data_IF_095029489407
#
_entry.id   IF_095029489407
#
_cell.length_a   1.000
_cell.length_b   1.000
_cell.length_c   1.000
_cell.angle_alpha   90.00
_cell.angle_beta   90.00
_cell.angle_gamma   90.00
#
_symmetry.space_group_name_H-M   'P 1'
#
loop_
_entity.id
_entity.type
_entity.pdbx_description
1 polymer ?
#
# COMPACT_ATOMS: atom_id res chain seq x y z
N UNK A 1 18.02 -24.56 -12.73
CA UNK A 1 17.89 -23.36 -12.01
C UNK A 1 17.27 -23.97 -10.39
N UNK A 2 18.33 -24.21 -9.38
CA UNK A 2 17.80 -24.48 -7.87
C UNK A 2 17.68 -23.16 -7.20
N UNK A 3 16.82 -23.55 -6.59
CA UNK A 3 16.00 -22.18 -5.87
C UNK A 3 16.35 -22.74 -4.11
N UNK A 4 16.89 -22.36 -3.41
CA UNK A 4 16.99 -22.85 -1.50
C UNK A 4 17.27 -24.73 -1.53
N UNK A 5 18.05 -25.28 -2.60
CA UNK A 5 18.26 -26.29 -3.03
C UNK A 5 17.01 -27.55 -3.85
N UNK A 6 15.81 -26.92 -4.04
CA UNK A 6 15.31 -27.28 -4.48
C UNK A 6 14.83 -27.04 -6.24
N UNK A 7 14.20 -28.20 -7.00
CA UNK A 7 14.29 -28.06 -8.50
C UNK A 7 12.93 -26.89 -8.44
N UNK A 8 13.32 -25.75 -9.53
CA UNK A 8 12.13 -24.53 -9.52
C UNK A 8 11.67 -24.74 -11.58
N UNK A 9 10.30 -24.83 -11.36
CA UNK A 9 9.71 -24.93 -12.42
C UNK A 9 9.15 -23.60 -12.79
N UNK A 10 9.25 -23.08 -13.92
CA UNK A 10 9.49 -22.16 -14.48
C UNK A 10 7.96 -21.13 -14.87
N UNK A 11 7.29 -21.75 -14.13
CA UNK A 11 5.57 -21.39 -14.44
C UNK A 11 5.57 -19.35 -15.06
N UNK A 12 5.43 -19.44 -16.22
CA UNK A 12 4.70 -18.01 -16.48
C UNK A 12 3.67 -17.15 -15.59
N UNK A 13 3.58 -16.84 -14.53
CA UNK A 13 3.23 -15.85 -13.26
C UNK A 13 2.40 -15.34 -14.19
N UNK A 14 3.43 -13.96 -14.62
CA UNK A 14 3.00 -12.93 -14.87
C UNK A 14 1.86 -12.96 -16.51
N UNK A 15 2.19 -13.84 -17.05
CA UNK A 15 1.31 -14.38 -18.34
C UNK A 15 0.13 -14.27 -18.01
N UNK A 16 -0.46 -15.06 -17.08
CA UNK A 16 -1.87 -15.40 -16.52
C UNK A 16 -2.57 -14.54 -15.78
N UNK A 17 -1.65 -14.03 -14.43
CA UNK A 17 -1.92 -13.25 -13.67
C UNK A 17 -1.56 -11.81 -13.65
N UNK A 18 -1.32 -11.11 -14.35
CA UNK A 18 -1.50 -9.75 -14.96
C UNK A 18 -2.72 -8.85 -14.33
N UNK A 19 -4.05 -9.52 -14.84
CA UNK A 19 -5.13 -8.47 -14.12
C UNK A 19 -5.29 -8.58 -12.95
N UNK A 20 -5.30 -9.54 -11.67
CA UNK A 20 -4.85 -9.29 -10.21
C UNK A 20 -3.81 -8.31 -10.28
N UNK A 21 -2.67 -8.39 -10.62
CA UNK A 21 -1.56 -7.53 -10.27
C UNK A 21 -1.62 -5.91 -10.36
N UNK A 22 -2.85 -6.08 -11.76
CA UNK A 22 -3.22 -4.33 -11.84
C UNK A 22 -4.10 -4.15 -10.88
N UNK A 23 -5.21 -5.16 -10.82
CA UNK A 23 -6.26 -4.78 -9.52
C UNK A 23 -5.63 -4.42 -8.47
N UNK A 24 -4.52 -5.00 -7.79
CA UNK A 24 -3.88 -4.87 -6.98
C UNK A 24 -3.39 -3.46 -6.60
N UNK A 25 -2.44 -3.13 -7.40
CA UNK A 25 -1.71 -1.83 -7.85
C UNK A 25 -2.99 -0.63 -7.83
N UNK A 26 -3.96 -0.92 -8.89
CA UNK A 26 -5.30 0.17 -8.47
C UNK A 26 -5.77 0.67 -7.33
N UNK A 27 -5.98 -0.82 -6.85
CA UNK A 27 -6.98 -0.79 -5.24
C UNK A 27 -5.90 -0.14 -3.96
N UNK A 28 -4.39 -0.35 -4.15
CA UNK A 28 -3.66 0.09 -3.70
C UNK A 28 -3.50 1.43 -3.90
N UNK A 29 -3.25 2.25 -4.75
CA UNK A 29 -3.56 4.01 -4.74
C UNK A 29 -4.78 3.68 -4.74
N UNK A 30 -6.13 3.61 -4.67
CA UNK A 30 -7.36 4.39 -4.43
C UNK A 30 -7.35 4.10 -2.98
N UNK A 31 -7.26 3.16 -2.34
CA UNK A 31 -7.13 3.12 -0.94
C UNK A 31 -6.31 4.08 -0.06
N UNK A 32 -4.84 4.13 -0.68
CA UNK A 32 -4.00 4.86 -0.52
C UNK A 32 -4.30 6.50 -0.61
N UNK A 33 -5.28 7.05 -1.33
CA UNK A 33 -5.70 8.57 -1.44
C UNK A 33 -6.86 8.35 -0.60
N UNK A 34 -7.71 7.49 -0.42
CA UNK A 34 -8.63 7.78 0.43
C UNK A 34 -8.32 7.66 2.12
N UNK A 35 -7.50 6.79 2.32
CA UNK A 35 -6.52 6.86 3.95
C UNK A 35 -6.47 8.14 4.23
N UNK A 36 -5.73 9.08 3.23
CA UNK A 36 -5.16 10.38 3.17
C UNK A 36 -6.25 11.36 3.80
N UNK A 37 -7.01 11.21 2.99
CA UNK A 37 -8.22 11.84 3.08
C UNK A 37 -9.43 12.02 4.19
N UNK A 38 -9.21 10.64 4.41
CA UNK A 38 -9.97 10.43 6.10
C UNK A 38 -8.96 10.12 6.89
N UNK A 39 -7.90 10.39 7.33
CA UNK A 39 -6.95 10.20 8.38
C UNK A 39 -6.85 12.38 8.94
N UNK A 40 -7.59 13.04 8.20
CA UNK A 40 -7.43 14.49 8.33
C UNK A 40 -8.88 14.79 8.36
N UNK A 41 -9.77 14.10 8.95
CA UNK A 41 -11.18 14.49 9.71
C UNK A 41 -10.75 15.17 10.78
N UNK A 42 -12.05 15.54 10.93
CA UNK A 42 -11.60 16.47 12.83
C UNK A 42 -11.96 15.40 13.48
N UNK A 43 -12.63 14.45 13.90
CA UNK A 43 -12.37 12.97 14.41
C UNK A 43 -10.56 12.49 14.79
N UNK A 44 -9.80 12.34 13.44
CA UNK A 44 -8.73 11.54 13.35
C UNK A 44 -7.33 12.45 13.51
N UNK A 45 -8.25 13.94 12.69
CA UNK A 45 -6.34 14.95 13.05
C UNK A 45 -5.32 15.06 13.74
N UNK A 46 -6.33 15.11 15.21
CA UNK A 46 -5.47 15.14 16.57
C UNK A 46 -4.68 14.01 17.48
N UNK A 47 -5.48 12.61 16.42
CA UNK A 47 -4.75 11.60 17.11
C UNK A 47 -3.35 11.45 17.12
N UNK A 48 -2.54 11.09 18.40
CA UNK A 48 -1.11 11.41 17.94
C UNK A 48 -0.66 10.58 17.28
N UNK A 49 -1.05 9.17 16.94
CA UNK A 49 -1.03 8.17 16.07
C UNK A 49 -0.69 8.87 14.66
N UNK A 50 -1.25 9.67 14.43
CA UNK A 50 -1.08 10.00 12.99
C UNK A 50 -0.40 10.22 11.95
N UNK A 51 0.51 10.00 11.16
CA UNK A 51 1.64 9.92 10.51
C UNK A 51 2.28 11.04 10.22
N UNK A 52 1.75 12.35 10.30
CA UNK A 52 1.38 13.53 9.78
C UNK A 52 3.02 14.14 11.39
N UNK A 53 2.91 13.61 12.18
CA UNK A 53 3.66 13.80 13.77
C UNK A 53 4.91 13.34 13.01
N UNK A 54 5.18 11.78 13.00
CA UNK A 54 6.22 11.52 12.28
C UNK A 54 7.32 12.25 11.60
N UNK A 55 6.64 12.96 10.76
CA UNK A 55 7.18 13.81 10.13
C UNK A 55 7.66 15.30 9.79
N UNK A 56 7.34 15.26 11.52
CA UNK A 56 7.59 16.45 11.92
C UNK A 56 6.59 18.11 11.72
N UNK A 57 5.25 17.33 11.48
CA UNK A 57 4.09 18.48 10.99
C UNK A 57 3.24 18.85 12.23
N UNK A 58 3.65 19.63 12.98
CA UNK A 58 2.44 19.98 14.00
C UNK A 58 1.17 20.66 14.19
N UNK A 59 1.39 21.60 13.10
CA UNK A 59 0.04 22.00 12.96
C UNK A 59 -0.20 21.68 11.23
N UNK A 60 -1.97 21.13 11.37
CA UNK A 60 -2.92 21.48 10.43
C UNK A 60 -3.71 21.93 11.24
N UNK A 61 -4.19 23.17 11.08
CA UNK A 61 -5.29 23.91 11.20
C UNK A 61 -6.75 23.39 10.53
#
# INVERSE_FOLDING_TARGET
MKFLGTKVYRFPLVKFYWPFFVGAGLTYWLIGKAQVGLSNTADYINDPRHPRFKKGEIEQK
#
